data_IF_964816139420
#
_entry.id   IF_964816139420
#
_cell.length_a   1.000
_cell.length_b   1.000
_cell.length_c   1.000
_cell.angle_alpha   90.00
_cell.angle_beta   90.00
_cell.angle_gamma   90.00
#
_symmetry.space_group_name_H-M   'P 1'
#
loop_
_entity.id
_entity.type
_entity.pdbx_description
1 polymer ?
#
# COMPACT_ATOMS: atom_id res chain seq x y z
N UNK A 1 3.67 18.43 -43.53
CA UNK A 1 2.81 19.14 -43.18
C UNK A 1 2.43 17.63 -42.32
N UNK A 2 2.77 18.00 -40.54
CA UNK A 2 2.17 17.22 -39.60
C UNK A 2 0.37 16.89 -40.01
N UNK A 3 -0.44 16.17 -39.99
CA UNK A 3 -1.90 16.07 -39.77
C UNK A 3 -1.92 16.66 -38.50
N UNK A 4 -2.92 17.39 -38.41
CA UNK A 4 -3.72 17.77 -37.01
C UNK A 4 -3.43 17.16 -36.46
N UNK A 5 -2.75 17.18 -34.95
CA UNK A 5 -3.44 15.60 -33.90
C UNK A 5 -4.61 15.95 -33.58
N UNK A 6 -5.51 17.19 -33.75
CA UNK A 6 -6.96 17.50 -33.33
C UNK A 6 -8.15 16.97 -34.61
N UNK A 7 -7.17 17.02 -35.51
CA UNK A 7 -8.38 16.02 -36.90
C UNK A 7 -7.97 14.47 -36.44
N UNK A 8 -6.94 14.11 -36.32
CA UNK A 8 -6.70 12.67 -35.95
C UNK A 8 -7.11 12.10 -34.69
N UNK A 9 -7.56 12.91 -33.67
CA UNK A 9 -8.32 12.94 -32.23
C UNK A 9 -9.42 12.78 -32.80
N UNK A 10 -10.26 13.70 -33.82
CA UNK A 10 -11.52 13.25 -33.66
C UNK A 10 -12.21 12.11 -34.89
N UNK A 11 -11.10 11.90 -35.66
CA UNK A 11 -11.26 10.54 -36.14
C UNK A 11 -10.48 9.23 -35.95
N UNK A 12 -10.53 9.31 -34.50
CA UNK A 12 -9.53 8.26 -33.81
C UNK A 12 -9.79 6.67 -34.13
N UNK A 13 -11.16 6.31 -34.45
CA UNK A 13 -11.48 5.06 -34.98
C UNK A 13 -11.15 5.02 -36.19
N UNK A 14 -10.63 5.48 -37.11
CA UNK A 14 -10.05 5.38 -38.52
C UNK A 14 -8.35 4.92 -38.12
N UNK A 15 -8.07 5.14 -36.79
CA UNK A 15 -6.36 4.39 -36.62
C UNK A 15 -6.48 3.39 -35.52
N UNK A 16 -7.34 3.40 -34.99
CA UNK A 16 -7.15 2.38 -33.56
C UNK A 16 -6.43 0.95 -34.06
N UNK A 17 -6.70 0.46 -35.33
CA UNK A 17 -6.04 -0.70 -35.65
C UNK A 17 -5.22 -0.74 -36.45
N UNK A 18 -4.74 0.41 -37.32
CA UNK A 18 -3.69 0.83 -38.08
C UNK A 18 -2.36 0.60 -37.71
N UNK A 19 -2.09 -0.39 -37.89
CA UNK A 19 -0.23 -0.97 -37.07
C UNK A 19 0.79 0.24 -38.19
N UNK A 20 0.84 -0.10 -39.22
CA UNK A 20 1.62 1.79 -39.89
C UNK A 20 1.65 2.94 -39.29
N UNK A 21 0.20 3.34 -39.01
CA UNK A 21 -0.20 4.43 -38.36
C UNK A 21 0.48 4.71 -36.80
N UNK A 22 0.23 3.14 -35.61
CA UNK A 22 0.63 3.75 -34.16
C UNK A 22 1.56 3.09 -34.64
N UNK A 23 2.62 2.46 -34.98
CA UNK A 23 3.78 2.37 -34.80
C UNK A 23 4.56 3.07 -35.54
N UNK A 24 4.43 4.26 -36.42
CA UNK A 24 5.49 5.00 -36.43
C UNK A 24 5.09 6.25 -35.29
N UNK A 25 4.54 6.17 -34.56
CA UNK A 25 4.27 7.22 -33.55
C UNK A 25 5.49 7.28 -32.12
N UNK A 26 6.04 8.31 -31.50
CA UNK A 26 6.30 8.23 -30.52
C UNK A 26 5.03 8.24 -29.20
N UNK A 27 5.13 7.58 -28.05
CA UNK A 27 4.14 7.44 -27.28
C UNK A 27 4.04 9.11 -26.61
N UNK A 28 4.47 10.10 -27.11
CA UNK A 28 4.55 11.42 -26.40
C UNK A 28 3.20 11.77 -27.30
N UNK A 29 3.38 11.56 -28.69
CA UNK A 29 2.42 11.88 -29.87
C UNK A 29 1.27 11.27 -29.83
N UNK A 30 0.92 9.52 -29.45
CA UNK A 30 -0.17 9.23 -29.10
C UNK A 30 -0.51 9.50 -27.61
N UNK A 31 0.08 10.06 -26.58
CA UNK A 31 -0.82 10.73 -25.39
C UNK A 31 -1.52 12.08 -25.59
N UNK A 32 -0.65 12.98 -26.71
CA UNK A 32 -1.20 14.11 -27.49
C UNK A 32 -2.73 13.97 -28.15
N UNK A 33 -2.86 12.91 -28.98
CA UNK A 33 -3.81 12.38 -29.41
C UNK A 33 -5.30 11.92 -28.62
N UNK A 34 -4.76 11.49 -27.82
CA UNK A 34 -5.71 10.68 -26.28
C UNK A 34 -5.94 11.89 -25.54
N UNK A 35 -5.53 12.69 -25.82
CA UNK A 35 -6.00 14.04 -24.75
C UNK A 35 -7.34 14.90 -25.27
N UNK A 36 -6.84 14.57 -26.45
CA UNK A 36 -8.12 15.25 -27.37
C UNK A 36 -9.63 14.09 -27.54
N UNK A 37 -8.86 13.09 -28.20
CA UNK A 37 -9.73 12.03 -28.58
C UNK A 37 -10.65 11.22 -27.39
N UNK A 38 -12.16 11.19 -27.46
CA UNK A 38 -13.26 10.78 -26.90
C UNK A 38 -13.05 8.93 -27.50
N UNK A 39 -12.89 8.21 -26.72
CA UNK A 39 -12.91 6.34 -27.57
C UNK A 39 -13.97 5.78 -26.76
N UNK A 40 -15.02 4.72 -27.18
CA UNK A 40 -15.73 3.72 -26.77
C UNK A 40 -14.77 2.63 -26.25
N UNK A 41 -15.49 2.24 -25.37
CA UNK A 41 -14.97 1.00 -24.48
C UNK A 41 -13.96 -0.10 -25.50
N UNK A 42 -14.88 -0.31 -26.58
CA UNK A 42 -14.29 -0.98 -27.86
C UNK A 42 -13.32 -0.85 -28.38
N UNK A 43 -13.12 1.00 -28.79
CA UNK A 43 -11.98 1.61 -29.68
C UNK A 43 -10.93 1.55 -28.50
N UNK A 44 -11.68 1.96 -27.23
CA UNK A 44 -10.41 2.03 -25.83
C UNK A 44 -9.51 0.61 -25.70
N UNK A 45 -10.11 -0.44 -25.85
CA UNK A 45 -9.89 -2.05 -25.74
C UNK A 45 -8.81 -2.36 -27.35
N UNK A 46 -9.44 -2.14 -28.81
CA UNK A 46 -8.68 -2.27 -29.42
C UNK A 46 -7.20 -1.30 -29.82
N UNK A 47 -7.35 0.01 -29.67
CA UNK A 47 -6.55 0.72 -29.27
C UNK A 47 -5.09 0.40 -28.71
N UNK A 48 -5.56 -0.17 -26.94
CA UNK A 48 -4.63 -0.06 -26.47
C UNK A 48 -4.03 -1.57 -26.29
N UNK A 49 -4.66 -2.35 -27.24
CA UNK A 49 -4.35 -3.94 -26.90
C UNK A 49 -3.13 -3.74 -28.09
N UNK A 50 -3.51 -2.98 -29.16
CA UNK A 50 -2.41 -2.49 -30.58
C UNK A 50 -1.54 -1.89 -29.90
N UNK A 51 -0.95 -0.71 -29.58
CA UNK A 51 -0.37 -0.26 -28.62
C UNK A 51 0.47 -1.25 -27.65
N UNK A 52 0.25 -2.27 -27.44
CA UNK A 52 1.17 -2.89 -26.65
C UNK A 52 1.56 -3.77 -27.16
N UNK A 53 1.34 -3.87 -28.58
CA UNK A 53 2.53 -4.20 -29.30
C UNK A 53 3.66 -4.21 -29.88
N UNK A 54 3.83 -2.75 -29.35
CA UNK A 54 4.81 -1.89 -30.04
C UNK A 54 5.78 -1.07 -29.21
N UNK A 55 4.78 -0.95 -28.40
CA UNK A 55 5.48 -0.18 -27.00
C UNK A 55 5.15 -0.99 -25.51
N UNK A 56 6.51 -0.34 -24.73
CA UNK A 56 6.35 -1.13 -23.66
C UNK A 56 5.47 -0.77 -22.26
N UNK A 57 5.40 -1.41 -21.03
CA UNK A 57 4.31 -1.06 -20.41
C UNK A 57 4.48 0.70 -19.66
N UNK A 58 5.61 0.98 -19.28
CA UNK A 58 5.65 2.73 -18.89
C UNK A 58 5.73 3.03 -20.15
N UNK A 59 5.25 3.23 -21.54
CA UNK A 59 5.06 3.87 -22.46
C UNK A 59 3.35 4.07 -22.40
N UNK A 60 2.44 2.46 -22.13
CA UNK A 60 1.54 2.24 -22.39
C UNK A 60 0.89 3.14 -20.65
N UNK A 61 1.22 3.07 -19.62
CA UNK A 61 1.58 3.66 -18.83
C UNK A 61 1.23 5.11 -18.99
N UNK A 62 1.99 5.84 -19.27
CA UNK A 62 1.99 7.28 -19.88
C UNK A 62 1.06 7.53 -20.87
N UNK A 63 0.43 7.10 -22.00
CA UNK A 63 -0.27 7.58 -22.72
C UNK A 63 -1.74 6.87 -21.90
N UNK A 64 -1.75 5.74 -21.17
CA UNK A 64 -3.00 5.78 -20.18
C UNK A 64 -3.38 7.27 -19.08
N UNK A 65 -2.26 7.70 -19.10
CA UNK A 65 -2.64 9.17 -18.38
C UNK A 65 -3.11 10.09 -18.74
N UNK A 66 -3.07 10.26 -20.35
CA UNK A 66 -3.65 11.18 -20.68
C UNK A 66 -4.58 10.57 -22.30
N UNK A 67 -5.41 9.10 -21.78
CA UNK A 67 -6.71 8.98 -22.13
C UNK A 67 -7.96 9.41 -21.63
N UNK A 68 -8.76 9.89 -21.66
CA UNK A 68 -9.75 10.53 -21.35
C UNK A 68 -10.77 9.49 -20.53
N UNK A 69 -10.00 8.98 -19.60
CA UNK A 69 -11.21 7.80 -18.57
C UNK A 69 -12.24 8.08 -18.29
N UNK A 70 -12.62 9.49 -17.79
CA UNK A 70 -13.36 10.30 -17.19
C UNK A 70 -14.62 10.51 -17.89
N UNK A 71 -14.69 9.83 -19.36
CA UNK A 71 -15.73 9.88 -20.79
C UNK A 71 -16.45 8.48 -20.15
N UNK A 72 -16.22 7.70 -19.73
CA UNK A 72 -16.56 6.31 -19.55
C UNK A 72 -17.49 6.41 -18.30
N UNK A 73 -18.76 6.71 -18.32
CA UNK A 73 -20.11 6.58 -17.01
C UNK A 73 -20.78 5.77 -16.38
N UNK A 74 -20.56 4.43 -16.96
CA UNK A 74 -21.40 3.58 -16.27
C UNK A 74 -20.55 2.39 -15.61
N UNK A 75 -20.52 1.73 -15.33
CA UNK A 75 -20.13 0.40 -14.42
C UNK A 75 -19.43 -0.28 -15.15
N UNK A 76 -20.62 -0.47 -15.90
CA UNK A 76 -19.80 -2.01 -17.30
C UNK A 76 -18.84 -1.53 -18.12
N UNK A 77 -18.91 -0.32 -18.68
CA UNK A 77 -18.28 0.29 -19.19
C UNK A 77 -16.67 0.62 -18.60
N UNK A 78 -16.33 1.35 -17.34
CA UNK A 78 -15.84 1.26 -16.14
C UNK A 78 -14.62 -0.19 -16.21
N UNK A 79 -15.85 -1.87 -16.03
CA UNK A 79 -15.30 -2.70 -15.89
C UNK A 79 -14.45 -3.37 -17.41
N UNK A 80 -15.12 -2.96 -18.37
CA UNK A 80 -14.04 -3.64 -19.26
C UNK A 80 -13.45 -2.56 -19.94
N UNK A 81 -13.01 -1.38 -19.83
CA UNK A 81 -11.30 -0.50 -19.47
C UNK A 81 -10.90 -1.78 -18.79
N UNK A 82 -10.87 -1.43 -17.14
CA UNK A 82 -10.14 -2.36 -16.41
C UNK A 82 -9.54 -3.60 -16.90
N UNK A 83 -10.44 -4.40 -17.39
CA UNK A 83 -9.89 -5.51 -18.13
C UNK A 83 -9.42 -5.85 -18.72
N UNK A 84 -9.49 -4.60 -19.68
CA UNK A 84 -8.38 -4.21 -21.06
C UNK A 84 -7.07 -3.74 -20.09
N UNK A 85 -6.67 -2.74 -19.48
CA UNK A 85 -5.52 -2.63 -18.94
C UNK A 85 -4.81 -3.51 -17.99
N UNK A 86 -5.70 -4.53 -17.20
CA UNK A 86 -5.19 -5.17 -16.65
C UNK A 86 -4.39 -6.94 -17.28
N UNK A 87 -5.28 -6.76 -18.27
CA UNK A 87 -4.89 -7.60 -19.59
C UNK A 87 -3.56 -6.84 -20.01
N UNK A 88 -3.38 -5.89 -20.59
CA UNK A 88 -2.23 -5.57 -20.76
C UNK A 88 -1.27 -5.24 -20.03
N UNK A 89 -1.24 -4.82 -18.85
CA UNK A 89 -0.37 -4.26 -18.13
C UNK A 89 0.61 -5.39 -17.24
N UNK A 90 -0.38 -6.22 -17.03
CA UNK A 90 -0.35 -7.68 -15.76
C UNK A 90 -0.81 -6.95 -14.79
N UNK A 91 -0.87 -6.40 -14.36
CA UNK A 91 -1.47 -5.43 -12.83
C UNK A 91 -2.72 -5.20 -12.72
N UNK A 92 -3.16 -5.92 -11.95
CA UNK A 92 -4.58 -5.60 -11.16
C UNK A 92 -4.52 -3.95 -11.04
N UNK A 93 -4.63 -2.51 -12.06
CA UNK A 93 -4.54 -1.71 -12.17
C UNK A 93 -6.59 -1.32 -12.16
N UNK A 94 -7.68 -0.49 -11.27
CA UNK A 94 -7.13 0.03 -9.86
C UNK A 94 -8.46 -0.08 -9.48
N UNK A 95 -8.75 -0.39 -8.04
CA UNK A 95 -9.80 -0.16 -7.03
C UNK A 95 -9.91 1.73 -7.69
N UNK A 96 -8.33 2.55 -7.45
CA UNK A 96 -8.25 3.92 -7.56
C UNK A 96 -8.79 4.42 -8.54
N UNK A 97 -9.43 3.95 -9.30
CA UNK A 97 -10.06 4.84 -10.78
C UNK A 97 -11.49 4.73 -10.45
N UNK A 98 -11.83 4.13 -10.03
CA UNK A 98 -13.32 3.35 -9.69
C UNK A 98 -13.12 4.78 -8.67
N UNK A 99 -12.88 4.52 -7.59
CA UNK A 99 -13.16 5.34 -6.50
C UNK A 99 -13.08 6.95 -7.04
N UNK A 100 -12.86 7.46 -8.10
CA UNK A 100 -13.07 8.75 -8.76
C UNK A 100 -14.72 8.71 -9.19
N UNK A 101 -15.24 7.69 -9.51
CA UNK A 101 -16.75 7.68 -10.27
C UNK A 101 -17.75 7.19 -8.76
N UNK A 102 -17.06 6.62 -7.79
CA UNK A 102 -18.12 6.57 -6.80
C UNK A 102 -18.60 7.30 -6.16
N UNK A 103 -17.96 8.49 -5.95
CA UNK A 103 -17.88 10.17 -5.51
C UNK A 103 -18.82 10.88 -6.18
N UNK A 104 -18.52 10.68 -7.24
CA UNK A 104 -19.47 11.60 -7.83
C UNK A 104 -21.28 11.38 -8.12
N UNK A 105 -21.85 9.93 -8.15
CA UNK A 105 -22.90 9.42 -7.67
C UNK A 105 -23.64 9.78 -6.49
N UNK A 106 -22.27 10.04 -5.86
CA UNK A 106 -23.01 10.43 -3.69
C UNK A 106 -23.31 11.94 -4.40
N UNK A 107 -22.68 13.00 -5.47
CA UNK A 107 -23.17 14.10 -4.89
C UNK A 107 -24.04 15.12 -5.82
N UNK A 108 -25.07 14.34 -6.80
CA UNK A 108 -26.50 14.24 -7.31
C UNK A 108 -27.54 14.12 -6.66
N UNK A 109 -27.50 13.00 -5.48
CA UNK A 109 -28.60 12.92 -4.97
C UNK A 109 -29.04 13.47 -3.49
N UNK A 110 -28.14 14.32 -3.23
CA UNK A 110 -28.55 15.04 -2.16
C UNK A 110 -29.21 16.26 -1.90
N UNK A 111 -29.80 17.33 -3.56
CA UNK A 111 -31.02 18.20 -3.69
C UNK A 111 -32.50 17.45 -4.48
N UNK A 112 -32.66 17.00 -3.38
CA UNK A 112 -34.31 16.61 -3.41
C UNK A 112 -34.71 15.89 -2.64
N UNK A 113 -35.41 16.55 -1.35
CA UNK A 113 -36.44 16.18 -1.16
C UNK A 113 -37.00 16.59 0.36
N UNK A 114 -36.99 17.75 0.74
CA UNK A 114 -37.80 18.07 1.94
C UNK A 114 -39.10 18.35 1.40
N UNK A 115 -40.38 17.47 2.03
CA UNK A 115 -41.45 17.67 2.68
C UNK A 115 -42.37 16.44 3.42
N UNK A 116 -42.48 17.12 4.96
CA UNK A 116 -43.09 16.18 5.98
C UNK A 116 -44.20 15.62 5.34
N UNK A 117 -44.51 14.20 6.49
CA UNK A 117 -45.56 13.95 7.04
C UNK A 117 -45.39 13.28 8.32
N UNK A 118 -46.03 13.68 10.04
CA UNK A 118 -46.16 12.49 10.55
C UNK A 118 -46.76 11.24 11.24
N UNK A 119 -46.28 9.90 11.03
CA UNK A 119 -46.92 9.00 12.02
C UNK A 119 -46.47 8.20 12.52
N UNK A 120 -46.72 8.16 14.05
CA UNK A 120 -46.38 6.98 15.12
C UNK A 120 -44.83 6.49 15.40
N UNK A 121 -44.64 6.83 15.74
CA UNK A 121 -42.96 5.70 16.58
C UNK A 121 -43.63 4.30 16.99
N UNK A 122 -43.37 3.19 16.40
CA UNK A 122 -42.86 2.25 17.49
C UNK A 122 -41.49 1.67 17.96
N UNK A 123 -41.17 1.55 18.96
CA UNK A 123 -40.01 1.97 19.53
C UNK A 123 -39.11 0.35 19.13
N UNK A 124 -38.04 0.85 18.56
CA UNK A 124 -36.67 -0.22 17.81
C UNK A 124 -36.90 -1.43 18.29
N UNK A 125 -37.22 -2.46 17.34
CA UNK A 125 -37.10 -4.07 18.20
C UNK A 125 -35.52 -4.43 16.71
N UNK A 126 -34.63 -4.73 18.59
CA UNK A 126 -33.72 -5.58 17.85
C UNK A 126 -32.78 -5.07 16.10
N UNK A 127 -31.64 -3.99 16.86
CA UNK A 127 -30.56 -4.28 15.83
C UNK A 127 -29.81 -5.37 15.48
N UNK A 128 -29.86 -5.46 14.34
CA UNK A 128 -29.14 -6.63 13.75
C UNK A 128 -27.62 -6.36 14.12
N UNK A 129 -26.88 -7.19 14.87
CA UNK A 129 -25.39 -7.56 14.95
C UNK A 129 -24.91 -8.43 14.89
N UNK A 130 -23.24 -8.38 14.65
CA UNK A 130 -22.49 -9.81 14.80
C UNK A 130 -21.34 -9.93 15.92
N UNK A 131 -20.88 -10.19 15.82
CA UNK A 131 -19.52 -10.39 17.22
C UNK A 131 -18.43 -10.85 15.82
N UNK A 132 -17.37 -9.99 15.54
CA UNK A 132 -16.02 -10.59 15.51
C UNK A 132 -14.87 -10.65 16.48
N UNK A 133 -14.64 -11.72 16.54
CA UNK A 133 -13.35 -12.11 17.38
C UNK A 133 -11.90 -12.60 16.79
N UNK A 134 -11.62 -11.21 17.42
CA UNK A 134 -9.96 -11.79 16.79
C UNK A 134 -8.87 -12.65 17.27
N UNK A 135 -7.99 -13.23 17.09
CA UNK A 135 -6.97 -14.01 17.15
C UNK A 135 -5.89 -13.79 18.87
N UNK A 136 -6.44 -13.01 19.08
CA UNK A 136 -5.86 -12.32 20.67
C UNK A 136 -7.09 -12.37 21.84
N UNK A 137 -8.37 -12.60 21.30
CA UNK A 137 -9.28 -12.89 22.07
C UNK A 137 -9.67 -11.51 22.27
N UNK A 138 -9.71 -10.62 21.69
CA UNK A 138 -10.27 -9.69 21.82
C UNK A 138 -11.64 -9.77 20.61
N UNK A 139 -12.88 -8.86 21.30
CA UNK A 139 -14.11 -8.91 20.82
C UNK A 139 -14.66 -8.14 20.58
N UNK A 140 -15.12 -7.78 18.80
CA UNK A 140 -15.58 -6.18 18.63
C UNK A 140 -17.25 -6.98 18.43
N UNK A 141 -18.17 -5.56 18.53
CA UNK A 141 -19.77 -6.34 18.15
C UNK A 141 -19.87 -5.09 16.87
N UNK A 142 -20.09 -5.21 15.97
CA UNK A 142 -20.27 -4.28 14.56
C UNK A 142 -22.69 -4.36 14.57
N UNK A 143 -22.90 -3.73 14.96
CA UNK A 143 -24.56 -3.00 15.37
C UNK A 143 -24.79 -2.36 14.02
N UNK A 144 -26.15 -3.00 13.78
CA UNK A 144 -27.15 -1.84 12.71
C UNK A 144 -26.28 -2.78 10.98
N UNK A 145 -26.08 -4.46 11.27
CA UNK A 145 -25.55 -4.84 9.96
C UNK A 145 -26.95 -4.75 9.05
N UNK A 146 -26.72 -4.87 7.84
CA UNK A 146 -27.54 -5.49 6.85
C UNK A 146 -26.35 -6.97 5.96
N UNK A 147 -27.03 -8.14 6.37
CA UNK A 147 -26.68 -9.23 6.18
C UNK A 147 -26.51 -9.48 4.33
N UNK A 148 -27.14 -8.50 3.49
CA UNK A 148 -26.93 -8.82 2.19
C UNK A 148 -25.61 -7.25 1.52
N UNK A 149 -24.99 -6.85 2.99
CA UNK A 149 -23.73 -6.47 2.55
C UNK A 149 -22.47 -7.43 1.84
N UNK A 150 -21.44 -6.58 1.33
CA UNK A 150 -20.63 -7.92 1.06
C UNK A 150 -19.65 -7.78 1.72
N UNK A 151 -18.58 -8.92 2.01
CA UNK A 151 -17.19 -9.03 3.16
C UNK A 151 -16.75 -7.63 3.25
N UNK A 152 -16.40 -7.16 1.48
CA UNK A 152 -16.00 -5.70 1.56
C UNK A 152 -16.51 -4.54 2.73
N UNK A 153 -17.91 -4.54 2.52
CA UNK A 153 -18.27 -3.36 3.13
C UNK A 153 -18.68 -3.61 5.00
N UNK A 154 -18.17 -5.38 5.14
CA UNK A 154 -18.02 -5.61 6.67
C UNK A 154 -16.83 -5.11 6.92
N UNK A 155 -15.92 -5.44 6.27
CA UNK A 155 -14.00 -4.95 6.61
C UNK A 155 -14.09 -3.58 6.45
N UNK A 156 -15.01 -2.81 5.44
CA UNK A 156 -15.01 -1.35 5.83
C UNK A 156 -15.29 -0.60 7.31
N UNK A 157 -16.56 -1.57 7.74
CA UNK A 157 -16.89 -1.11 9.08
C UNK A 157 -16.32 -1.49 10.15
N UNK A 158 -15.03 -2.77 10.21
CA UNK A 158 -14.53 -3.04 10.88
C UNK A 158 -13.42 -2.10 11.18
N UNK A 159 -13.07 -1.63 9.97
CA UNK A 159 -11.74 -0.67 9.61
C UNK A 159 -12.17 0.96 10.73
N UNK A 160 -13.49 1.29 10.50
CA UNK A 160 -14.24 2.11 10.61
C UNK A 160 -14.18 2.51 12.48
N UNK A 161 -14.24 1.01 12.72
CA UNK A 161 -14.50 0.93 14.17
C UNK A 161 -12.84 0.89 14.96
N UNK A 162 -12.60 -0.15 14.12
CA UNK A 162 -11.09 -0.63 15.01
C UNK A 162 -9.92 0.32 14.35
N UNK A 163 -10.26 0.56 13.02
CA UNK A 163 -8.43 1.18 12.72
C UNK A 163 -7.97 0.00 11.91
N UNK A 164 -8.38 -0.83 11.36
CA UNK A 164 -7.55 -2.18 10.78
C UNK A 164 -7.73 -1.64 9.30
N UNK A 165 -7.51 -1.83 8.38
CA UNK A 165 -7.56 -1.61 6.88
C UNK A 165 -7.91 -2.78 6.43
N UNK A 166 -8.68 -2.87 5.11
CA UNK A 166 -9.77 -4.10 4.65
C UNK A 166 -8.70 -5.36 4.20
N UNK A 167 -7.30 -4.68 3.70
CA UNK A 167 -6.54 -5.31 3.12
C UNK A 167 -5.69 -5.92 4.18
N UNK A 168 -5.85 -5.39 4.94
CA UNK A 168 -5.26 -6.02 6.40
C UNK A 168 -6.05 -7.22 7.35
N UNK A 169 -7.47 -7.12 6.88
CA UNK A 169 -8.24 -8.10 7.72
C UNK A 169 -8.84 -9.64 6.38
N UNK A 170 -8.69 -10.63 7.11
CA UNK A 170 -8.66 -12.19 6.51
C UNK A 170 -10.14 -12.47 7.89
N UNK A 171 -11.37 -12.44 7.12
CA UNK A 171 -12.00 -13.19 8.17
C UNK A 171 -12.54 -14.35 7.62
N UNK A 172 -13.34 -15.07 8.85
CA UNK A 172 -12.81 -16.40 8.50
C UNK A 172 -14.52 -17.04 9.41
N UNK A 173 -15.29 -17.61 9.13
CA UNK A 173 -16.55 -18.10 9.22
C UNK A 173 -16.57 -19.56 9.03
N UNK A 174 -16.99 -20.02 10.30
CA UNK A 174 -16.98 -21.98 10.28
C UNK A 174 -16.05 -22.41 9.87
N UNK A 175 -14.68 -22.32 9.73
CA UNK A 175 -13.59 -22.41 9.26
C UNK A 175 -13.03 -22.06 7.77
N UNK A 176 -14.00 -21.71 7.27
CA UNK A 176 -14.13 -21.17 5.56
C UNK A 176 -13.23 -19.35 5.66
N UNK A 177 -12.52 -18.81 4.97
CA UNK A 177 -11.74 -17.97 4.63
C UNK A 177 -13.13 -16.56 3.71
N UNK A 178 -13.40 -15.52 4.28
CA UNK A 178 -14.41 -15.06 3.51
C UNK A 178 -13.83 -13.81 2.04
N UNK A 179 -14.42 -14.15 0.95
CA UNK A 179 -13.92 -13.19 -0.20
C UNK A 179 -15.00 -11.99 -0.48
N UNK A 180 -14.44 -10.99 -0.75
CA UNK A 180 -15.01 -9.73 -0.84
C UNK A 180 -15.67 -9.54 -1.80
N UNK A 181 -16.10 -10.28 -2.77
CA UNK A 181 -17.00 -10.47 -3.74
C UNK A 181 -18.44 -11.03 -3.50
N UNK A 182 -18.53 -11.77 -2.64
CA UNK A 182 -19.44 -12.84 -1.81
C UNK A 182 -20.20 -11.66 -0.62
N UNK A 183 -21.66 -11.80 -0.19
CA UNK A 183 -22.46 -10.86 0.81
C UNK A 183 -22.23 -11.98 2.23
N UNK A 184 -22.42 -11.33 3.16
CA UNK A 184 -23.14 -11.96 4.77
C UNK A 184 -23.70 -13.17 4.28
N UNK A 185 -25.34 -12.87 3.67
CA UNK A 185 -25.85 -13.77 3.18
C UNK A 185 -25.51 -15.34 2.57
N UNK A 186 -24.41 -14.82 1.51
CA UNK A 186 -23.47 -16.23 1.10
C UNK A 186 -23.11 -17.14 1.79
N UNK A 187 -22.42 -16.50 2.80
CA UNK A 187 -21.81 -17.82 4.23
C UNK A 187 -22.90 -17.86 5.22
N UNK A 188 -24.13 -17.62 5.06
CA UNK A 188 -24.99 -18.52 5.99
C UNK A 188 -25.07 -17.66 7.24
N UNK A 189 -24.44 -16.33 7.74
CA UNK A 189 -24.26 -15.37 8.64
C UNK A 189 -25.70 -14.66 9.12
N UNK A 190 -26.22 -14.76 10.05
CA UNK A 190 -27.16 -13.96 10.82
C UNK A 190 -26.83 -13.21 11.74
N UNK A 191 -28.45 -12.94 12.53
CA UNK A 191 -28.24 -12.07 13.72
C UNK A 191 -27.34 -12.95 14.94
N UNK A 192 -26.55 -12.42 15.70
CA UNK A 192 -25.41 -12.66 16.77
C UNK A 192 -24.32 -13.94 16.35
N UNK A 193 -23.94 -14.26 14.93
CA UNK A 193 -22.86 -14.80 14.40
C UNK A 193 -21.80 -14.33 14.89
N UNK A 194 -20.57 -15.06 15.06
CA UNK A 194 -19.21 -14.59 15.14
C UNK A 194 -18.68 -14.95 14.28
N UNK A 195 -17.56 -14.04 14.11
CA UNK A 195 -16.72 -14.46 12.50
C UNK A 195 -15.23 -13.98 13.26
N UNK A 196 -14.72 -15.04 12.89
CA UNK A 196 -13.16 -15.03 13.59
C UNK A 196 -12.10 -13.52 12.65
N UNK A 197 -11.48 -12.71 12.87
CA UNK A 197 -10.96 -11.77 12.34
C UNK A 197 -9.24 -12.25 12.48
N UNK A 198 -8.71 -12.86 11.03
CA UNK A 198 -7.10 -12.84 11.19
C UNK A 198 -6.87 -11.63 10.04
N UNK A 199 -5.62 -11.23 11.09
CA UNK A 199 -5.12 -9.93 10.47
C UNK A 199 -4.04 -10.02 9.44
N UNK A 200 -4.41 -9.90 8.01
CA UNK A 200 -3.12 -9.67 6.75
C UNK A 200 -2.27 -8.63 7.38
N UNK A 201 -1.64 -9.00 8.40
CA UNK A 201 -0.65 -8.03 8.79
C UNK A 201 0.71 -7.66 8.06
N UNK A 202 0.58 -6.43 7.00
CA UNK A 202 1.55 -5.73 6.45
C UNK A 202 2.14 -5.01 7.39
N UNK A 203 2.79 -5.45 8.25
CA UNK A 203 3.22 -4.79 9.41
C UNK A 203 4.90 -4.92 9.63
N UNK A 204 5.17 -3.29 8.89
CA UNK A 204 6.83 -2.83 8.73
C UNK A 204 7.56 -3.87 7.72
N UNK A 205 8.62 -2.86 6.80
CA UNK A 205 9.92 -3.89 6.17
C UNK A 205 10.93 -2.78 6.74
N UNK A 206 11.58 -3.74 7.99
CA UNK A 206 12.90 -3.56 8.00
C UNK A 206 13.04 -4.57 6.90
N UNK A 207 14.40 -3.53 6.34
CA UNK A 207 15.15 -3.67 5.46
C UNK A 207 16.53 -3.82 5.42
N UNK A 208 17.11 -4.84 5.75
CA UNK A 208 19.05 -5.10 5.96
C UNK A 208 20.26 -4.55 4.49
N UNK A 209 20.76 -3.97 4.89
CA UNK A 209 21.34 -3.75 3.63
C UNK A 209 23.29 -3.74 4.29
N UNK A 210 24.31 -4.74 3.87
CA UNK A 210 25.38 -4.80 4.13
C UNK A 210 26.91 -3.81 3.54
N UNK A 211 27.62 -3.60 3.76
CA UNK A 211 28.40 -2.76 3.09
C UNK A 211 29.61 -2.89 3.79
N UNK A 212 30.40 -4.29 3.47
CA UNK A 212 31.43 -4.56 4.28
C UNK A 212 32.58 -4.05 3.19
N UNK A 213 33.69 -3.72 3.88
CA UNK A 213 35.25 -3.30 2.72
C UNK A 213 35.47 -4.03 1.65
N UNK A 214 35.75 -5.72 1.84
CA UNK A 214 36.02 -6.31 1.03
C UNK A 214 34.98 -7.56 1.30
N UNK A 215 34.60 -8.40 -0.41
CA UNK A 215 34.10 -9.19 -0.27
C UNK A 215 33.83 -10.44 1.36
N UNK A 216 33.18 -10.38 2.19
CA UNK A 216 32.55 -11.36 3.44
C UNK A 216 31.42 -11.93 3.46
N UNK A 217 31.63 -13.12 4.12
CA UNK A 217 30.72 -14.20 4.33
C UNK A 217 30.28 -13.83 5.76
N UNK A 218 29.36 -13.34 5.77
CA UNK A 218 28.62 -12.80 7.08
C UNK A 218 27.31 -13.52 7.41
N UNK A 219 26.97 -13.65 8.68
CA UNK A 219 26.10 -13.66 9.42
C UNK A 219 25.07 -13.01 10.20
N UNK A 220 24.15 -12.91 10.12
CA UNK A 220 22.82 -12.26 10.56
C UNK A 220 21.98 -12.74 10.87
N UNK A 221 21.62 -12.52 12.29
CA UNK A 221 20.92 -12.99 13.03
C UNK A 221 19.81 -11.81 13.86
N UNK A 222 18.34 -12.09 13.47
CA UNK A 222 17.36 -11.38 14.46
C UNK A 222 17.25 -12.12 15.65
N UNK A 223 16.83 -11.14 16.64
CA UNK A 223 15.94 -11.68 17.40
C UNK A 223 14.55 -11.06 17.98
N UNK A 224 13.61 -11.55 17.83
CA UNK A 224 12.39 -10.39 18.14
C UNK A 224 11.80 -11.30 19.44
N UNK A 225 11.93 -10.44 20.54
CA UNK A 225 11.85 -10.55 22.34
C UNK A 225 10.07 -10.47 22.32
N UNK A 226 9.17 -10.34 22.10
CA UNK A 226 8.08 -10.31 21.68
C UNK A 226 7.37 -10.82 19.99
N UNK A 227 6.55 -11.80 20.44
CA UNK A 227 5.70 -11.84 18.58
C UNK A 227 6.73 -13.02 17.95
N UNK A 228 5.83 -13.42 16.68
CA UNK A 228 6.82 -13.97 15.64
C UNK A 228 7.41 -13.25 14.39
N UNK A 229 8.01 -13.70 13.78
CA UNK A 229 8.45 -13.71 12.03
C UNK A 229 6.76 -13.50 11.36
N UNK A 230 6.32 -13.09 10.66
CA UNK A 230 5.00 -12.85 9.62
C UNK A 230 5.87 -13.14 7.92
N UNK A 231 6.97 -12.79 7.95
CA UNK A 231 7.44 -13.00 6.68
C UNK A 231 9.22 -13.03 7.45
N UNK A 232 9.77 -13.69 6.45
CA UNK A 232 11.46 -13.57 6.34
C UNK A 232 11.73 -13.51 4.59
N UNK A 233 12.57 -12.87 3.91
CA UNK A 233 12.99 -13.06 2.52
C UNK A 233 14.73 -12.90 2.70
N UNK A 234 15.55 -13.44 2.53
CA UNK A 234 15.30 -15.25 1.77
C UNK A 234 14.88 -15.95 3.20
N UNK A 235 14.69 -17.36 2.57
CA UNK A 235 14.53 -18.16 4.33
C UNK A 235 15.59 -18.11 4.77
N UNK A 236 15.56 -18.17 5.83
CA UNK A 236 17.01 -18.23 6.97
C UNK A 236 17.65 -19.60 6.76
N UNK A 237 18.81 -19.71 7.10
CA UNK A 237 19.47 -21.04 7.18
C UNK A 237 19.46 -22.01 8.43
N UNK A 238 19.41 -21.27 9.42
CA UNK A 238 19.56 -21.75 10.96
C UNK A 238 18.78 -20.35 11.87
N UNK A 239 17.97 -21.14 12.98
CA UNK A 239 17.91 -19.90 14.25
C UNK A 239 17.81 -19.12 13.92
N UNK A 240 17.08 -18.17 13.37
CA UNK A 240 16.75 -16.70 12.87
C UNK A 240 17.53 -15.98 11.95
N UNK A 241 18.70 -16.79 11.53
CA UNK A 241 19.94 -16.24 11.13
C UNK A 241 20.13 -16.69 9.23
N UNK A 242 20.76 -15.49 8.68
CA UNK A 242 21.25 -16.25 7.44
C UNK A 242 22.39 -15.77 7.45
N UNK A 243 22.83 -16.64 5.97
CA UNK A 243 24.40 -16.58 5.59
C UNK A 243 24.43 -16.53 4.68
N UNK A 244 25.25 -15.02 4.60
CA UNK A 244 25.35 -14.62 3.28
C UNK A 244 26.81 -14.33 3.12
N UNK A 245 26.93 -13.88 1.44
CA UNK A 245 28.17 -13.17 0.98
C UNK A 245 27.80 -12.00 0.89
N UNK A 246 28.46 -10.70 1.02
CA UNK A 246 28.42 -9.26 1.05
C UNK A 246 29.37 -8.71 0.45
N UNK A 247 29.55 -7.34 -0.19
CA UNK A 247 30.39 -7.47 -1.65
C UNK A 247 30.32 -5.65 -1.09
N UNK A 248 31.48 -5.16 -1.02
CA UNK A 248 31.40 -3.48 -0.94
C UNK A 248 30.34 -2.96 -1.57
N UNK A 249 30.11 -3.37 -2.99
CA UNK A 249 28.86 -2.72 -3.58
C UNK A 249 27.56 -2.63 -2.99
N UNK A 250 27.54 -3.55 -2.08
CA UNK A 250 26.23 -4.11 -1.34
C UNK A 250 25.24 -5.04 -2.05
N UNK A 251 25.95 -5.48 -2.87
CA UNK A 251 25.06 -6.76 -3.44
C UNK A 251 25.52 -7.95 -2.19
N UNK A 252 24.59 -8.83 -1.71
CA UNK A 252 24.27 -9.83 -1.23
C UNK A 252 24.03 -11.11 -2.24
N UNK A 253 24.67 -12.50 -1.69
CA UNK A 253 24.71 -13.74 -2.04
C UNK A 253 24.30 -14.46 -1.48
N UNK A 254 23.25 -15.03 -1.16
CA UNK A 254 22.60 -16.40 -0.74
C UNK A 254 21.97 -17.37 -1.29
N UNK A 255 22.54 -18.14 -1.28
CA UNK A 255 22.35 -19.84 -1.88
C UNK A 255 22.76 -20.04 -3.55
N UNK A 256 23.42 -18.91 -3.95
CA UNK A 256 23.76 -18.62 -5.06
C UNK A 256 23.32 -17.43 -5.93
N UNK A 257 21.98 -16.92 -5.07
CA UNK A 257 21.25 -15.70 -5.81
C UNK A 257 21.40 -14.78 -5.42
N UNK A 258 21.98 -13.63 -6.32
CA UNK A 258 22.28 -11.92 -6.16
C UNK A 258 20.88 -11.89 -5.35
N UNK A 259 20.92 -10.67 -4.55
CA UNK A 259 19.99 -9.83 -3.64
C UNK A 259 20.82 -8.44 -3.22
N UNK A 260 19.74 -7.34 -3.14
CA UNK A 260 20.03 -6.18 -2.73
C UNK A 260 20.09 -6.19 -0.78
N UNK A 261 19.11 -6.82 -0.23
CA UNK A 261 19.12 -6.75 1.42
C UNK A 261 18.54 -7.79 1.85
N UNK A 262 18.87 -8.27 2.86
CA UNK A 262 17.61 -9.13 3.58
C UNK A 262 16.55 -8.59 3.98
N UNK A 263 15.35 -8.92 4.13
CA UNK A 263 14.40 -8.06 4.74
C UNK A 263 13.29 -9.86 5.71
N UNK A 264 13.03 -8.82 6.85
CA UNK A 264 12.15 -9.82 7.61
C UNK A 264 10.51 -8.54 8.11
N UNK A 265 9.88 -9.21 8.84
CA UNK A 265 8.40 -8.84 9.32
C UNK A 265 8.34 -9.24 9.93
N UNK A 266 7.79 -8.97 11.35
CA UNK A 266 6.71 -9.22 12.66
C UNK A 266 5.50 -7.91 12.42
N UNK A 267 4.23 -9.24 13.22
CA UNK A 267 3.39 -8.64 13.18
C UNK A 267 2.56 -7.45 14.14
N UNK A 268 3.91 -7.36 15.14
CA UNK A 268 3.33 -6.97 16.39
C UNK A 268 4.99 -5.79 16.99
N UNK A 269 4.54 -4.65 17.36
CA UNK A 269 5.77 -4.16 17.97
C UNK A 269 5.14 -3.52 19.36
N UNK A 270 4.50 -4.21 20.41
CA UNK A 270 4.30 -3.57 21.65
C UNK A 270 4.66 -2.04 21.99
N UNK A 271 5.87 -1.41 21.93
CA UNK A 271 7.06 -1.00 23.13
C UNK A 271 7.16 0.21 22.15
N UNK A 272 6.09 0.88 21.23
CA UNK A 272 6.60 1.80 20.70
C UNK A 272 6.78 3.36 21.35
N UNK A 273 8.09 4.19 21.26
CA UNK A 273 8.05 5.59 22.06
C UNK A 273 7.44 6.26 20.94
N UNK A 274 6.10 7.12 21.78
CA UNK A 274 5.70 8.51 20.84
C UNK A 274 5.35 9.39 21.71
N UNK A 275 6.55 9.75 22.68
CA UNK A 275 6.34 11.14 23.04
C UNK A 275 6.84 12.56 22.60
N UNK A 276 8.01 12.08 21.45
CA UNK A 276 8.25 13.23 20.82
C UNK A 276 8.77 12.22 19.07
N UNK A 277 8.52 13.55 18.55
CA UNK A 277 8.61 13.07 16.73
C UNK A 277 8.30 14.06 15.95
N UNK A 278 7.53 14.10 15.04
CA UNK A 278 7.78 15.17 14.13
C UNK A 278 5.94 15.09 13.30
N UNK A 279 4.49 16.24 13.03
CA UNK A 279 3.51 16.04 12.73
C UNK A 279 4.01 16.58 11.35
N UNK A 280 3.81 15.93 10.05
CA UNK A 280 3.57 16.68 9.02
C UNK A 280 2.43 15.97 7.95
N UNK A 281 1.85 16.87 6.89
CA UNK A 281 1.29 16.42 6.04
C UNK A 281 1.11 15.30 5.50
N UNK A 282 0.29 14.39 5.47
CA UNK A 282 0.40 13.19 4.52
C UNK A 282 1.32 13.55 2.96
N UNK A 283 0.78 14.49 2.50
CA UNK A 283 1.37 14.64 0.97
C UNK A 283 3.07 15.39 0.87
N UNK A 284 3.33 15.68 2.72
CA UNK A 284 4.99 16.51 2.62
C UNK A 284 5.72 15.32 2.82
N UNK A 285 5.01 13.89 3.12
CA UNK A 285 6.02 12.44 3.36
C UNK A 285 7.30 12.15 2.71
N UNK A 286 7.04 12.94 1.41
CA UNK A 286 7.67 12.60 0.56
C UNK A 286 9.29 13.22 0.90
N UNK A 287 9.15 14.54 0.57
CA UNK A 287 10.19 15.75 1.07
C UNK A 287 10.73 15.79 2.38
N UNK A 288 10.06 15.11 3.26
CA UNK A 288 10.23 14.66 4.94
C UNK A 288 11.05 13.97 5.22
N UNK A 289 10.69 12.56 4.54
CA UNK A 289 11.73 12.05 4.71
C UNK A 289 13.24 11.70 3.60
N UNK A 290 13.15 12.54 2.49
CA UNK A 290 13.98 12.61 1.83
C UNK A 290 14.86 13.42 2.91
N UNK A 291 14.54 14.68 3.40
CA UNK A 291 15.44 15.18 4.42
C UNK A 291 15.94 15.30 5.51
N UNK A 292 15.36 13.95 6.33
CA UNK A 292 15.48 13.37 6.97
C UNK A 292 16.46 12.10 6.99
N UNK A 293 16.53 11.36 6.01
CA UNK A 293 17.58 10.43 6.42
C UNK A 293 18.38 10.57 5.39
N UNK A 294 18.18 11.48 4.47
CA UNK A 294 19.96 12.35 4.45
C UNK A 294 20.48 13.06 5.40
N UNK A 295 19.95 13.65 6.09
CA UNK A 295 20.53 14.48 7.45
C UNK A 295 21.18 13.10 8.71
N UNK A 296 20.55 11.83 8.20
CA UNK A 296 21.37 10.83 9.10
C UNK A 296 22.24 9.81 8.38
N UNK A 297 22.67 10.79 6.77
CA UNK A 297 23.75 9.95 6.14
C UNK A 297 23.57 8.74 5.66
N UNK A 298 22.23 8.60 4.91
CA UNK A 298 21.71 7.46 4.05
C UNK A 298 21.76 7.75 3.17
N UNK A 299 22.25 7.06 2.23
CA UNK A 299 22.50 6.95 0.51
C UNK A 299 21.48 7.39 -0.27
N UNK A 300 21.59 7.45 -1.62
CA UNK A 300 20.23 8.03 -2.24
C UNK A 300 19.51 6.74 -2.55
N UNK A 301 20.42 4.98 -2.68
CA UNK A 301 19.49 3.72 -3.07
C UNK A 301 18.29 4.05 -1.64
N UNK A 302 19.22 3.61 -0.99
CA UNK A 302 18.32 3.68 0.33
C UNK A 302 17.36 4.72 0.78
N UNK A 303 17.05 5.48 0.15
CA UNK A 303 16.16 6.84 0.80
C UNK A 303 15.20 6.42 -0.60
N UNK A 304 15.66 6.03 -1.43
CA UNK A 304 14.33 5.66 -2.47
C UNK A 304 13.95 4.53 -2.15
N UNK A 305 14.43 3.77 -2.13
CA UNK A 305 13.61 2.02 -1.40
C UNK A 305 12.99 2.15 0.01
N UNK A 306 13.23 3.46 0.32
CA UNK A 306 12.72 3.41 2.02
C UNK A 306 11.05 4.52 1.49
N UNK A 307 11.70 6.05 0.42
CA UNK A 307 10.68 6.61 0.45
C UNK A 307 9.53 5.77 -0.60
N UNK A 308 9.81 5.28 -1.96
CA UNK A 308 8.87 4.19 -2.47
C UNK A 308 7.95 2.99 -1.85
N UNK A 309 8.37 2.88 -0.70
CA UNK A 309 7.79 1.42 0.39
C UNK A 309 6.75 2.44 0.72
N UNK A 310 7.25 3.88 1.62
CA UNK A 310 6.37 4.04 2.82
C UNK A 310 6.06 4.81 2.30
N UNK A 311 6.17 5.98 1.55
CA UNK A 311 5.38 7.31 1.74
C UNK A 311 3.94 6.96 0.57
N UNK A 312 4.13 6.22 -0.46
CA UNK A 312 2.50 5.36 -1.25
C UNK A 312 1.73 5.69 0.27
N UNK A 313 2.23 4.92 1.26
CA UNK A 313 1.22 4.48 2.43
C UNK A 313 1.08 5.49 3.19
N UNK A 314 1.89 7.28 3.30
CA UNK A 314 1.79 7.93 4.07
C UNK A 314 0.89 8.88 3.36
N UNK A 315 0.95 9.09 2.21
CA UNK A 315 0.41 10.14 1.31
C UNK A 315 -1.26 10.51 1.42
N UNK A 316 -1.76 9.84 1.71
CA UNK A 316 -3.18 9.70 1.96
C UNK A 316 -4.19 10.42 3.07
N UNK A 317 -2.88 10.63 3.92
CA UNK A 317 -3.14 10.86 5.35
C UNK A 317 -3.03 12.18 5.39
N UNK A 318 -4.01 13.03 6.18
CA UNK A 318 -4.47 14.50 6.25
C UNK A 318 -3.20 14.60 7.12
N UNK A 319 -2.87 14.10 8.18
CA UNK A 319 -1.97 14.72 9.68
C UNK A 319 -1.06 13.37 9.79
N UNK A 320 0.08 13.26 9.90
CA UNK A 320 0.57 12.18 10.71
C UNK A 320 1.86 12.39 11.76
N UNK A 321 1.76 11.62 12.37
CA UNK A 321 2.83 11.69 13.30
C UNK A 321 3.64 10.77 13.12
N UNK A 322 5.00 11.34 13.52
CA UNK A 322 6.01 10.37 12.58
C UNK A 322 7.22 10.13 14.23
N UNK A 323 7.62 9.21 14.35
CA UNK A 323 8.20 8.74 15.36
C UNK A 323 9.48 7.73 15.25
N UNK A 324 10.76 8.21 15.14
CA UNK A 324 11.68 7.21 15.51
C UNK A 324 11.97 6.50 16.68
N UNK A 325 12.09 5.36 16.58
CA UNK A 325 12.75 4.06 17.78
C UNK A 325 13.71 4.03 18.04
N UNK A 326 15.00 4.26 17.56
CA UNK A 326 16.07 4.03 17.71
C UNK A 326 16.39 2.73 19.07
N UNK A 327 17.41 3.32 19.93
CA UNK A 327 17.32 2.58 21.01
C UNK A 327 16.17 1.58 21.40
N UNK A 328 14.89 1.81 21.17
CA UNK A 328 13.47 1.12 21.44
C UNK A 328 13.80 -0.01 20.78
N UNK A 329 13.76 0.37 19.23
CA UNK A 329 13.67 -0.70 18.30
C UNK A 329 14.60 -1.78 18.81
N UNK A 330 16.23 -1.16 18.80
CA UNK A 330 17.03 -2.19 19.24
C UNK A 330 16.74 -3.12 20.17
N UNK A 331 16.06 -2.45 21.53
CA UNK A 331 15.84 -3.12 22.13
C UNK A 331 14.42 -4.44 22.42
N UNK A 332 13.61 -4.12 21.22
CA UNK A 332 12.71 -5.15 20.85
C UNK A 332 12.98 -6.09 19.64
N UNK A 333 13.92 -5.73 18.70
CA UNK A 333 14.68 -6.79 18.11
C UNK A 333 16.26 -6.52 17.64
N UNK A 334 16.60 -7.34 18.55
CA UNK A 334 17.83 -6.96 18.83
C UNK A 334 18.59 -8.01 17.47
N UNK A 335 19.45 -7.28 16.46
CA UNK A 335 20.15 -8.00 15.39
C UNK A 335 21.72 -8.04 15.86
N UNK A 336 22.18 -9.47 15.61
CA UNK A 336 24.10 -9.74 15.98
C UNK A 336 24.67 -9.80 14.22
N UNK A 337 25.12 -9.31 13.89
CA UNK A 337 26.52 -9.76 12.70
C UNK A 337 27.63 -9.91 12.92
N UNK A 338 28.35 -11.10 12.52
CA UNK A 338 29.33 -11.40 12.24
C UNK A 338 29.91 -11.70 10.85
N UNK A 339 31.37 -11.28 10.54
CA UNK A 339 32.04 -10.56 11.58
C UNK A 339 31.62 -9.28 12.30
N UNK A 340 31.81 -8.83 13.29
CA UNK A 340 31.17 -7.84 13.89
C UNK A 340 31.49 -6.34 13.07
N UNK A 341 30.38 -5.61 12.32
CA UNK A 341 30.33 -4.61 11.94
C UNK A 341 31.14 -3.52 12.47
N UNK A 342 31.77 -2.24 11.93
CA UNK A 342 32.23 -0.84 12.47
C UNK A 342 30.79 -0.49 12.81
N UNK A 343 29.85 -0.18 12.55
CA UNK A 343 28.64 0.09 12.28
C UNK A 343 27.16 -0.26 12.15
N UNK A 344 26.56 -0.33 13.03
CA UNK A 344 25.04 -1.29 13.48
C UNK A 344 24.19 0.49 13.06
N UNK A 345 23.72 0.73 11.84
CA UNK A 345 22.35 2.42 12.10
C UNK A 345 21.22 1.26 11.28
N UNK A 346 20.20 1.92 12.45
CA UNK A 346 19.12 1.60 12.74
C UNK A 346 18.18 2.26 12.59
N UNK A 347 17.17 2.73 11.72
CA UNK A 347 16.22 3.50 11.80
C UNK A 347 14.81 2.97 11.58
N UNK A 348 14.34 2.62 12.18
CA UNK A 348 12.95 2.32 12.36
C UNK A 348 12.04 3.57 12.97
N UNK A 349 11.20 3.64 12.19
CA UNK A 349 9.91 4.83 12.54
C UNK A 349 8.63 4.40 13.01
N UNK A 350 7.35 4.90 13.81
CA UNK A 350 5.88 4.58 13.72
C UNK A 350 5.59 6.05 13.61
N UNK A 351 4.39 5.59 12.47
CA UNK A 351 3.54 6.89 11.91
C UNK A 351 2.03 6.49 12.36
N UNK A 352 1.74 7.58 13.34
CA UNK A 352 0.26 7.52 14.00
C UNK A 352 -0.64 8.27 12.80
N UNK A 353 -1.51 8.03 12.09
CA UNK A 353 -2.16 8.94 11.13
C UNK A 353 -3.36 9.82 12.02
N UNK A 354 -3.39 10.81 12.08
CA UNK A 354 -3.69 12.21 12.67
C UNK A 354 -5.09 12.84 11.20
N UNK A 355 -6.29 13.24 12.29
CA UNK A 355 -7.44 14.11 11.76
C UNK A 355 -7.30 15.83 11.72
N UNK A 356 -5.97 15.84 12.62
CA UNK A 356 -5.80 17.57 12.88
C UNK A 356 -4.16 17.13 13.47
N UNK A 357 -3.65 18.52 13.12
CA UNK A 357 -2.09 18.18 13.91
C UNK A 357 -2.14 18.69 15.22
N UNK A 358 -1.35 18.32 16.10
CA UNK A 358 -0.73 18.30 17.37
C UNK A 358 0.85 18.54 17.71
N UNK A 359 0.91 19.26 18.68
CA UNK A 359 2.18 19.94 19.43
C UNK A 359 3.00 18.68 19.39
N UNK A 360 4.29 18.56 19.12
CA UNK A 360 5.02 17.47 19.92
C UNK A 360 6.04 18.07 19.63
N UNK A 361 6.86 17.52 20.45
CA UNK A 361 8.35 17.46 21.52
C UNK A 361 9.12 17.25 19.96
N UNK A 362 9.71 17.95 18.69
CA UNK A 362 10.94 17.38 18.44
C UNK A 362 11.56 16.48 18.60
N UNK A 363 12.23 15.23 17.71
CA UNK A 363 13.59 14.37 18.11
C UNK A 363 14.55 14.97 17.42
N UNK A 364 15.91 14.73 18.10
CA UNK A 364 16.90 14.38 17.70
C UNK A 364 17.16 13.57 17.29
N UNK A 365 17.86 13.48 15.83
CA UNK A 365 18.17 12.64 14.84
C UNK A 365 19.56 12.36 14.55
N UNK A 366 20.61 11.17 15.24
CA UNK A 366 21.70 10.98 14.81
C UNK A 366 21.84 11.23 13.57
N UNK A 367 23.32 11.34 12.86
CA UNK A 367 23.79 11.02 12.04
C UNK A 367 24.97 10.05 11.96
N UNK A 368 24.66 9.14 11.20
CA UNK A 368 25.11 8.25 11.12
C UNK A 368 26.66 7.90 10.78
N UNK A 369 27.47 7.26 11.17
CA UNK A 369 28.86 6.90 10.64
C UNK A 369 28.70 5.78 9.58
N UNK A 370 29.80 5.57 8.61
CA UNK A 370 29.93 4.76 7.84
C UNK A 370 31.22 4.22 6.96
N UNK A 371 32.15 4.55 8.15
CA UNK A 371 33.41 4.08 8.23
C UNK A 371 33.75 2.60 8.51
N UNK A 372 33.96 1.90 7.10
CA UNK A 372 34.61 0.59 7.62
C UNK A 372 33.08 -0.47 7.23
N UNK A 373 33.27 -1.66 7.47
CA UNK A 373 31.78 -2.96 7.50
C UNK A 373 30.78 -2.20 8.15
N UNK A 374 29.74 -1.60 7.40
CA UNK A 374 28.53 -1.02 7.72
C UNK A 374 27.27 -1.70 7.69
N UNK A 375 26.33 -1.95 8.42
CA UNK A 375 25.45 -2.25 8.49
C UNK A 375 24.29 -1.27 8.62
N UNK A 376 23.30 -1.02 7.50
CA UNK A 376 22.11 -0.33 7.41
C UNK A 376 20.62 -1.24 7.41
N UNK A 377 19.91 -0.61 8.79
CA UNK A 377 19.02 -1.05 8.81
C UNK A 377 17.53 0.04 8.57
N UNK A 378 16.64 -0.41 7.98
CA UNK A 378 15.22 0.47 7.55
C UNK A 378 14.01 0.18 7.51
N UNK A 379 12.92 0.27 8.44
CA UNK A 379 11.70 0.06 8.55
C UNK A 379 10.98 0.83 9.00
N UNK A 380 9.77 0.67 9.38
CA UNK A 380 8.80 1.70 9.76
C UNK A 380 7.32 0.85 10.34
N UNK A 381 6.23 1.20 10.83
CA UNK A 381 4.96 0.82 11.18
C UNK A 381 3.94 2.43 11.09
N UNK A 382 2.62 1.81 10.56
CA UNK A 382 1.51 2.28 10.83
C UNK A 382 0.99 2.19 11.71
N UNK A 383 0.94 2.87 13.09
CA UNK A 383 0.07 2.42 14.24
C UNK A 383 -1.43 3.33 14.30
N UNK A 384 -2.44 2.45 14.63
CA UNK A 384 -3.93 3.43 15.50
C UNK A 384 -3.47 3.87 16.78
N UNK A 385 -4.88 4.84 17.09
CA UNK A 385 -4.72 5.36 18.33
C UNK A 385 -5.22 4.36 19.31
N UNK A 386 -5.80 2.88 18.86
CA UNK A 386 -5.77 1.67 20.16
C UNK A 386 -4.46 0.60 20.12
N UNK A 387 -3.36 1.38 19.88
CA UNK A 387 -1.82 0.42 19.23
C UNK A 387 -1.29 1.03 20.70
N UNK A 388 -1.32 2.32 21.15
CA UNK A 388 -0.57 2.71 22.00
C UNK A 388 -0.61 3.10 23.13
#
# INVERSE_FOLDING_TARGET
MEPDLKEIARNISDYIDNDTFLSARSPQQIAKILSFAKLSPCEFATLFTTLSNYHGKADILMMLSRARLKDFNSQEEASEISETISSILGIQILDSLFSFYQNKLQGEISETKNHKSQSSVPLPSSANSITIKSQTEKVYIIDNIDFNCSVEDLKNRIQDKEGIPPDQQKLYFAGKQMEDGYTLKDYNIHNGATISLVLRLRGAKPVIYLYPKEETNAKVSININDGDFSFVYPSFDEDNTWNVKALPSGEIVHRGKKMRYLFWETLFYPNLNMNKGFIIKGEDSISFFEDKLKSMNLNDAEICDFVTYWCPKLCGYKYVKVCFQFKNFDGMCPMNVEPKPDNVNRVFFAALPLESPCDVEPQELPTFNRDGFTVIEWGGTIVTSETL
#
